data_IF_701319475340
#
_entry.id   IF_701319475340
#
_cell.length_a   1.000
_cell.length_b   1.000
_cell.length_c   1.000
_cell.angle_alpha   90.00
_cell.angle_beta   90.00
_cell.angle_gamma   90.00
#
_symmetry.space_group_name_H-M   'P 1'
#
loop_
_entity.id
_entity.type
_entity.pdbx_description
1 polymer ?
#
# COMPACT_ATOMS: atom_id res chain seq x y z
N UNK A 1 -13.98 14.75 -30.61
CA UNK A 1 -13.52 13.36 -29.93
C UNK A 1 -12.49 12.84 -29.92
N UNK A 2 -11.89 12.96 -28.91
CA UNK A 2 -10.57 12.16 -29.09
C UNK A 2 -10.51 10.59 -28.64
N UNK A 3 -10.18 9.92 -29.92
CA UNK A 3 -10.06 8.11 -29.85
C UNK A 3 -8.81 8.56 -28.65
N UNK A 4 -8.73 7.14 -27.71
CA UNK A 4 -7.69 7.11 -27.23
C UNK A 4 -6.18 6.61 -27.66
N UNK A 5 -5.15 7.11 -27.77
CA UNK A 5 -4.16 6.46 -28.51
C UNK A 5 -3.79 4.55 -27.92
N UNK A 6 -3.60 3.88 -28.94
CA UNK A 6 -3.52 2.68 -29.39
C UNK A 6 -2.80 2.19 -27.92
N UNK A 7 -1.44 2.60 -27.29
CA UNK A 7 -0.79 2.53 -26.09
C UNK A 7 -1.44 3.06 -24.42
N UNK A 8 -2.78 3.30 -24.93
CA UNK A 8 -3.61 3.71 -23.67
C UNK A 8 -4.60 2.75 -23.66
N UNK A 9 -4.61 1.41 -24.14
CA UNK A 9 -5.77 0.90 -24.20
C UNK A 9 -5.61 -0.56 -23.74
N UNK A 10 -6.10 -1.69 -22.49
CA UNK A 10 -5.71 -2.51 -22.31
C UNK A 10 -5.80 -3.51 -23.07
N UNK A 11 -4.52 -4.38 -23.15
CA UNK A 11 -4.27 -6.12 -23.74
C UNK A 11 -5.24 -6.48 -24.79
N UNK A 12 -5.84 -6.25 -23.20
CA UNK A 12 -6.95 -7.58 -23.42
C UNK A 12 -8.11 -7.32 -24.00
N UNK A 13 -8.46 -6.16 -24.08
CA UNK A 13 -9.38 -4.28 -24.83
C UNK A 13 -9.29 -4.69 -26.15
N UNK A 14 -7.65 -4.80 -26.53
CA UNK A 14 -7.49 -4.73 -27.97
C UNK A 14 -7.47 -5.98 -28.44
N UNK A 15 -7.09 -7.12 -27.97
CA UNK A 15 -7.04 -8.06 -28.26
C UNK A 15 -8.51 -8.84 -28.84
N UNK A 16 -9.45 -8.78 -27.96
CA UNK A 16 -10.81 -8.40 -28.36
C UNK A 16 -11.15 -7.79 -29.26
N UNK A 17 -10.48 -6.68 -29.43
CA UNK A 17 -11.13 -5.61 -30.57
C UNK A 17 -10.47 -6.24 -32.05
N UNK A 18 -9.32 -6.93 -31.89
CA UNK A 18 -8.68 -7.13 -32.78
C UNK A 18 -9.51 -8.42 -33.48
N UNK A 19 -9.87 -9.55 -33.09
CA UNK A 19 -10.70 -10.55 -32.66
C UNK A 19 -12.02 -10.48 -33.78
N UNK A 20 -12.61 -9.31 -33.11
CA UNK A 20 -13.79 -8.55 -33.73
C UNK A 20 -13.94 -8.24 -34.94
N UNK A 21 -12.59 -7.30 -35.49
CA UNK A 21 -12.23 -6.62 -36.17
C UNK A 21 -12.05 -7.97 -37.38
N UNK A 22 -11.01 -8.95 -37.04
CA UNK A 22 -10.91 -9.78 -38.11
C UNK A 22 -12.14 -10.99 -38.36
N UNK A 23 -13.22 -10.86 -37.97
CA UNK A 23 -14.60 -11.99 -37.68
C UNK A 23 -15.55 -11.09 -38.83
N UNK A 24 -15.31 -9.69 -38.38
CA UNK A 24 -15.95 -8.79 -39.29
C UNK A 24 -15.49 -8.77 -41.03
N UNK A 25 -14.43 -8.27 -40.77
CA UNK A 25 -13.40 -8.34 -41.82
C UNK A 25 -13.59 -9.88 -42.61
N UNK A 26 -13.76 -10.80 -42.31
CA UNK A 26 -14.12 -12.39 -42.87
C UNK A 26 -15.34 -11.93 -43.45
N UNK A 27 -16.36 -11.77 -42.51
CA UNK A 27 -17.84 -11.47 -42.55
C UNK A 27 -17.81 -10.82 -44.14
N UNK A 28 -17.76 -9.78 -44.23
CA UNK A 28 -17.31 -8.53 -45.12
C UNK A 28 -17.47 -8.84 -46.44
N UNK A 29 -15.92 -10.18 -46.64
CA UNK A 29 -15.64 -10.10 -47.64
C UNK A 29 -16.60 -11.35 -48.54
N UNK A 30 -17.43 -12.14 -47.41
CA UNK A 30 -17.75 -13.27 -48.25
C UNK A 30 -19.21 -12.97 -48.16
N UNK A 31 -19.50 -11.61 -48.25
CA UNK A 31 -20.65 -10.76 -48.36
C UNK A 31 -20.74 -9.72 -48.91
N UNK A 32 -20.45 -9.84 -50.29
CA UNK A 32 -20.30 -8.99 -51.29
C UNK A 32 -21.64 -7.88 -51.69
N UNK A 33 -22.97 -8.76 -51.12
CA UNK A 33 -24.21 -8.43 -51.66
C UNK A 33 -25.16 -7.94 -50.43
N UNK A 34 -26.51 -8.36 -50.40
CA UNK A 34 -27.50 -8.11 -49.41
C UNK A 34 -27.37 -8.86 -48.05
N UNK A 35 -27.36 -8.34 -46.82
CA UNK A 35 -26.91 -9.18 -46.14
C UNK A 35 -28.15 -10.06 -45.45
N UNK A 36 -27.99 -10.86 -45.73
CA UNK A 36 -29.24 -12.18 -44.95
C UNK A 36 -29.26 -12.40 -43.95
N UNK A 37 -30.71 -12.77 -42.86
CA UNK A 37 -30.74 -12.48 -42.01
C UNK A 37 -30.00 -13.91 -41.28
N UNK A 38 -29.88 -15.06 -41.83
CA UNK A 38 -28.87 -15.86 -41.15
C UNK A 38 -27.85 -15.84 -40.71
N UNK A 39 -27.15 -14.98 -41.63
CA UNK A 39 -25.59 -14.95 -42.14
C UNK A 39 -25.33 -13.93 -40.79
N UNK A 40 -25.93 -12.77 -40.51
CA UNK A 40 -25.96 -12.08 -39.70
C UNK A 40 -25.73 -13.40 -37.82
N UNK A 41 -26.84 -14.27 -38.17
CA UNK A 41 -27.00 -15.17 -36.67
C UNK A 41 -25.87 -16.13 -36.64
N UNK A 42 -25.13 -16.29 -37.93
CA UNK A 42 -23.77 -16.78 -37.63
C UNK A 42 -22.62 -15.89 -37.15
N UNK A 43 -22.51 -14.63 -37.90
CA UNK A 43 -21.61 -13.85 -37.24
C UNK A 43 -21.59 -13.35 -35.45
N UNK A 44 -23.05 -13.78 -35.19
CA UNK A 44 -23.18 -13.05 -33.53
C UNK A 44 -23.02 -14.16 -32.74
N UNK A 45 -23.06 -15.11 -33.19
CA UNK A 45 -22.81 -16.43 -32.60
C UNK A 45 -21.40 -16.90 -32.30
N UNK A 46 -20.24 -16.16 -33.39
CA UNK A 46 -19.01 -16.39 -33.69
C UNK A 46 -18.20 -15.24 -32.66
N UNK A 47 -19.16 -14.32 -32.57
CA UNK A 47 -18.06 -13.18 -31.90
C UNK A 47 -19.18 -13.02 -30.26
N UNK A 48 -20.04 -14.01 -30.29
CA UNK A 48 -20.96 -14.18 -28.64
C UNK A 48 -21.28 -13.15 -28.09
N UNK A 49 -22.12 -11.90 -29.25
CA UNK A 49 -23.01 -10.88 -28.92
C UNK A 49 -24.48 -11.19 -29.35
N UNK A 50 -25.27 -10.34 -29.07
CA UNK A 50 -26.14 -10.38 -29.68
C UNK A 50 -26.29 -10.05 -31.15
N UNK A 51 -27.17 -10.12 -32.03
CA UNK A 51 -27.31 -9.48 -33.72
C UNK A 51 -27.42 -8.26 -33.12
N UNK A 52 -28.70 -7.48 -32.45
CA UNK A 52 -28.26 -5.80 -32.47
C UNK A 52 -26.99 -5.13 -32.37
N UNK A 53 -25.89 -5.98 -31.10
CA UNK A 53 -24.74 -6.09 -31.06
C UNK A 53 -23.52 -6.09 -32.33
N UNK A 54 -23.76 -7.12 -33.11
CA UNK A 54 -23.49 -7.55 -34.32
C UNK A 54 -23.54 -6.41 -35.27
N UNK A 55 -24.86 -5.87 -35.98
CA UNK A 55 -25.17 -5.13 -36.54
C UNK A 55 -24.71 -3.60 -36.04
N UNK A 56 -24.40 -3.03 -34.85
CA UNK A 56 -23.84 -2.15 -34.37
C UNK A 56 -22.01 -2.56 -34.47
N UNK A 57 -21.77 -2.97 -34.51
CA UNK A 57 -19.86 -3.44 -34.58
C UNK A 57 -20.02 -3.30 -36.08
N UNK A 58 -20.64 -3.43 -36.94
CA UNK A 58 -20.66 -3.76 -38.36
C UNK A 58 -20.53 -2.02 -38.71
N UNK A 59 -21.87 -1.70 -38.02
CA UNK A 59 -21.96 0.44 -38.81
C UNK A 59 -20.77 0.75 -37.80
N UNK A 60 -19.79 0.78 -37.08
CA UNK A 60 -18.96 1.35 -36.58
C UNK A 60 -17.65 1.05 -36.86
N UNK A 61 -17.43 -0.34 -37.39
CA UNK A 61 -16.57 -0.96 -38.31
C UNK A 61 -16.15 -0.01 -40.01
N UNK A 62 -17.56 -0.47 -40.62
CA UNK A 62 -17.42 0.38 -41.89
C UNK A 62 -17.43 2.40 -41.42
N UNK A 63 -17.88 2.92 -40.47
CA UNK A 63 -17.59 3.91 -40.02
C UNK A 63 -16.16 4.69 -39.85
N UNK A 64 -15.58 3.59 -39.14
CA UNK A 64 -14.22 4.02 -38.60
C UNK A 64 -13.25 3.82 -39.57
N UNK A 65 -13.29 2.44 -39.98
CA UNK A 65 -12.55 1.23 -41.37
C UNK A 65 -11.15 1.02 -40.27
N UNK A 66 -11.24 0.93 -38.61
CA UNK A 66 -10.22 0.73 -38.03
C UNK A 66 -10.37 0.00 -36.55
N UNK A 67 -9.73 -1.10 -36.37
CA UNK A 67 -9.78 -1.98 -35.31
C UNK A 67 -9.96 -0.99 -33.44
N UNK A 68 -9.54 0.31 -33.73
CA UNK A 68 -9.79 0.89 -32.66
C UNK A 68 -11.12 1.75 -32.64
N UNK A 69 -11.98 1.66 -33.70
CA UNK A 69 -13.74 1.59 -33.28
C UNK A 69 -14.66 0.36 -32.93
N UNK A 70 -13.62 -0.52 -32.53
CA UNK A 70 -14.28 -1.91 -32.13
C UNK A 70 -14.19 -1.72 -30.24
N UNK A 71 -13.11 -1.40 -30.41
CA UNK A 71 -12.98 -1.31 -28.53
C UNK A 71 -13.81 -0.36 -27.96
N UNK A 72 -14.00 -1.28 -26.93
CA UNK A 72 -15.12 -1.35 -25.90
C UNK A 72 -14.98 -0.28 -25.00
N UNK A 73 -15.54 0.90 -25.42
CA UNK A 73 -15.82 2.38 -24.74
C UNK A 73 -16.51 2.17 -23.41
N UNK A 74 -15.87 1.90 -21.91
CA UNK A 74 -16.44 2.50 -20.87
C UNK A 74 -17.56 3.09 -20.49
N UNK A 75 -18.98 2.19 -20.52
CA UNK A 75 -20.18 3.25 -20.62
C UNK A 75 -20.05 4.12 -19.22
N UNK A 76 -20.22 5.25 -19.58
CA UNK A 76 -20.79 6.48 -18.32
C UNK A 76 -19.27 8.09 -18.80
N UNK A 77 -19.43 9.01 -18.03
CA UNK A 77 -18.57 9.72 -18.32
C UNK A 77 -17.57 9.72 -18.45
N UNK A 78 -16.53 10.19 -19.63
CA UNK A 78 -15.24 10.26 -20.04
C UNK A 78 -14.80 10.54 -18.23
N UNK A 79 -13.68 9.58 -17.94
CA UNK A 79 -12.29 10.41 -16.54
C UNK A 79 -12.15 11.68 -16.45
N UNK A 80 -11.74 12.16 -15.50
CA UNK A 80 -11.54 13.74 -15.48
C UNK A 80 -12.52 14.78 -16.25
N UNK A 81 -13.66 14.58 -16.85
CA UNK A 81 -14.77 15.41 -16.97
C UNK A 81 -15.42 16.01 -15.98
N UNK A 82 -15.15 17.44 -16.02
CA UNK A 82 -15.87 18.04 -14.69
C UNK A 82 -17.04 18.65 -14.95
N UNK A 83 -18.01 19.05 -14.19
CA UNK A 83 -19.36 19.38 -14.16
C UNK A 83 -19.42 20.75 -13.66
N UNK A 84 -18.62 21.25 -13.07
CA UNK A 84 -18.75 22.76 -12.39
C UNK A 84 -17.93 23.64 -13.31
N UNK A 85 -18.97 24.69 -14.15
CA UNK A 85 -19.04 25.59 -14.14
C UNK A 85 -17.09 26.40 -14.16
N UNK A 86 -16.87 26.96 -15.42
CA UNK A 86 -15.15 26.80 -15.45
C UNK A 86 -15.05 28.15 -14.54
N UNK A 87 -16.55 28.88 -13.93
CA UNK A 87 -15.60 30.01 -13.60
C UNK A 87 -15.50 29.93 -12.06
N UNK A 88 -16.52 29.29 -11.39
CA UNK A 88 -16.63 28.74 -10.65
C UNK A 88 -15.10 27.45 -9.86
N UNK A 89 -15.04 27.26 -10.83
CA UNK A 89 -13.50 26.08 -10.96
C UNK A 89 -12.45 27.61 -10.94
N UNK A 90 -12.41 28.49 -11.67
CA UNK A 90 -11.42 28.84 -11.22
C UNK A 90 -10.96 29.77 -10.10
N UNK A 91 -12.44 30.00 -9.14
CA UNK A 91 -12.23 30.56 -8.20
C UNK A 91 -12.01 29.78 -6.85
N UNK A 92 -12.39 28.42 -7.27
CA UNK A 92 -11.70 27.07 -6.20
C UNK A 92 -10.10 26.78 -6.53
N UNK A 93 -9.35 27.32 -7.68
CA UNK A 93 -8.38 27.02 -8.04
C UNK A 93 -7.34 28.29 -7.67
N UNK A 94 -8.01 29.66 -8.00
CA UNK A 94 -7.11 30.69 -7.06
C UNK A 94 -7.28 30.52 -5.50
N UNK A 95 -8.39 30.45 -5.00
CA UNK A 95 -9.07 29.98 -3.37
C UNK A 95 -7.57 28.79 -3.18
N UNK A 96 -7.60 28.02 -3.52
CA UNK A 96 -6.56 26.63 -3.40
C UNK A 96 -5.00 27.36 -3.20
N UNK A 97 -4.29 27.83 -3.93
CA UNK A 97 -3.25 27.94 -4.59
C UNK A 97 -2.66 29.41 -3.86
N UNK A 98 -3.77 30.16 -3.46
CA UNK A 98 -4.04 31.39 -2.31
C UNK A 98 -3.29 30.64 -0.90
N UNK A 99 -4.26 30.21 -0.73
CA UNK A 99 -5.02 30.11 0.85
C UNK A 99 -4.52 28.91 1.33
N UNK A 100 -4.41 27.53 0.47
CA UNK A 100 -4.17 26.28 0.64
C UNK A 100 -2.81 25.80 0.54
N UNK A 101 -2.04 26.08 -0.40
CA UNK A 101 -0.73 25.76 -0.64
C UNK A 101 0.02 26.48 -0.28
N UNK A 102 0.17 26.92 0.92
CA UNK A 102 1.13 27.61 1.61
C UNK A 102 1.62 27.35 2.93
N UNK A 103 2.93 27.30 3.63
CA UNK A 103 2.70 27.47 5.31
C UNK A 103 1.81 27.64 6.08
N UNK A 104 1.64 28.68 5.78
CA UNK A 104 0.91 29.41 7.18
C UNK A 104 -0.66 29.47 5.96
N UNK A 105 -0.75 28.10 5.92
CA UNK A 105 -2.55 27.81 5.79
C UNK A 105 -3.54 28.02 6.28
N UNK A 106 -5.04 27.81 6.50
CA UNK A 106 -6.34 27.79 6.60
C UNK A 106 -6.46 26.47 7.49
N UNK A 107 -7.41 26.04 8.33
CA UNK A 107 -8.07 24.89 7.87
C UNK A 107 -9.10 24.89 6.73
N UNK A 108 -9.09 23.32 6.68
CA UNK A 108 -10.02 22.99 5.32
C UNK A 108 -11.40 23.60 5.32
N UNK A 109 -12.24 23.58 6.45
CA UNK A 109 -13.51 24.11 6.91
C UNK A 109 -13.15 25.72 6.60
N UNK A 110 -12.30 26.52 6.72
CA UNK A 110 -12.10 27.84 6.82
C UNK A 110 -11.71 28.29 4.79
N UNK A 111 -11.20 27.12 4.28
CA UNK A 111 -10.92 27.32 3.13
C UNK A 111 -12.31 27.40 2.03
N UNK A 112 -12.84 26.06 2.72
CA UNK A 112 -14.57 26.44 2.51
C UNK A 112 -15.47 27.18 2.18
N UNK A 113 -15.41 27.94 3.16
CA UNK A 113 -16.40 28.82 3.24
C UNK A 113 -15.27 30.53 2.70
N UNK A 114 -14.52 30.49 2.61
CA UNK A 114 -14.03 31.80 1.61
C UNK A 114 -14.23 31.29 0.44
N UNK A 115 -14.03 30.07 0.08
CA UNK A 115 -14.55 29.89 -1.60
C UNK A 115 -15.88 29.95 -1.64
N UNK A 116 -16.61 29.23 -1.08
CA UNK A 116 -18.18 29.50 -1.06
C UNK A 116 -18.82 31.37 -1.00
N UNK A 117 -18.04 32.18 -0.28
CA UNK A 117 -18.51 33.58 0.10
C UNK A 117 -17.74 33.81 -1.12
N UNK A 118 -16.38 33.99 -1.77
CA UNK A 118 -16.39 34.41 -3.34
C UNK A 118 -17.05 33.44 -4.02
N UNK A 119 -17.71 32.68 -4.22
CA UNK A 119 -18.84 32.16 -5.44
C UNK A 119 -19.89 33.07 -5.43
N UNK A 120 -20.43 33.67 -3.74
CA UNK A 120 -21.72 34.34 -3.56
C UNK A 120 -21.39 35.54 -4.13
N UNK A 121 -20.23 36.19 -3.68
CA UNK A 121 -20.13 37.57 -3.94
C UNK A 121 -19.96 37.89 -5.74
N UNK A 122 -19.31 36.20 -6.27
CA UNK A 122 -19.54 36.51 -7.96
C UNK A 122 -20.44 36.34 -8.57
N UNK A 123 -22.00 36.21 -7.55
CA UNK A 123 -23.24 35.42 -8.29
C UNK A 123 -23.12 34.02 -8.38
N UNK A 124 -22.50 33.97 -8.01
CA UNK A 124 -22.65 32.11 -8.27
C UNK A 124 -23.00 31.19 -7.45
N UNK A 125 -24.00 30.28 -7.77
CA UNK A 125 -24.47 29.13 -6.54
C UNK A 125 -22.95 28.67 -5.88
N UNK A 126 -22.48 28.21 -4.35
CA UNK A 126 -21.76 28.26 -4.19
C UNK A 126 -21.35 26.42 -4.19
N UNK A 127 -20.33 25.96 -4.50
CA UNK A 127 -20.02 24.62 -4.09
C UNK A 127 -20.02 23.59 -3.13
N UNK A 128 -20.30 22.53 -2.65
CA UNK A 128 -20.41 21.95 -1.77
C UNK A 128 -19.08 21.65 -1.87
N UNK A 129 -18.56 21.21 -0.11
CA UNK A 129 -17.73 20.94 0.78
C UNK A 129 -17.18 19.60 0.01
N UNK A 130 -17.36 18.24 -0.55
CA UNK A 130 -17.07 17.28 -1.23
C UNK A 130 -16.49 17.79 -2.71
N UNK A 131 -16.84 18.70 -3.48
CA UNK A 131 -16.72 18.97 -4.63
C UNK A 131 -14.97 19.75 -4.19
N UNK A 132 -14.76 20.68 -3.33
CA UNK A 132 -13.72 21.58 -3.05
C UNK A 132 -12.62 20.08 -2.91
N UNK A 133 -13.19 19.15 -1.65
CA UNK A 133 -12.00 18.32 -0.88
C UNK A 133 -11.67 17.17 -2.18
N UNK A 134 -12.76 16.95 -3.14
CA UNK A 134 -12.41 16.81 -4.40
C UNK A 134 -10.93 17.13 -5.65
N UNK A 135 -11.06 18.26 -5.34
CA UNK A 135 -10.05 18.87 -6.07
C UNK A 135 -9.00 19.34 -4.96
N UNK A 136 -8.79 19.15 -3.51
CA UNK A 136 -8.04 19.26 -3.33
C UNK A 136 -7.11 17.53 -2.86
N UNK A 137 -7.86 16.69 -3.17
CA UNK A 137 -7.32 15.57 -3.59
C UNK A 137 -6.94 14.58 -5.25
N UNK A 138 -7.28 15.56 -6.22
CA UNK A 138 -6.72 15.73 -7.27
C UNK A 138 -5.64 15.90 -7.30
N UNK A 139 -4.77 16.94 -6.06
CA UNK A 139 -3.74 17.73 -6.11
C UNK A 139 -2.83 16.35 -5.49
N UNK A 140 -1.81 16.01 -6.28
CA UNK A 140 -0.54 14.79 -6.17
C UNK A 140 0.07 14.78 -4.94
N UNK A 141 0.12 14.53 -4.00
CA UNK A 141 0.19 14.35 -2.74
C UNK A 141 1.89 14.88 -2.21
N UNK A 142 2.76 14.48 -3.11
CA UNK A 142 3.91 14.77 -2.86
C UNK A 142 4.44 16.19 -3.24
N UNK A 143 3.59 16.98 -4.33
CA UNK A 143 3.40 18.51 -4.68
C UNK A 143 2.80 19.51 -3.35
N UNK A 144 1.60 19.04 -3.11
CA UNK A 144 1.13 19.36 -2.39
C UNK A 144 1.57 19.52 -0.39
N UNK A 145 2.07 18.33 -0.26
CA UNK A 145 3.27 18.68 0.76
C UNK A 145 4.45 19.23 0.76
N UNK A 146 5.01 19.55 -0.53
CA UNK A 146 6.42 20.37 -0.97
C UNK A 146 6.04 21.80 -0.77
N UNK A 147 5.12 22.18 -1.48
CA UNK A 147 4.33 23.74 -0.97
C UNK A 147 3.93 23.85 0.39
N UNK A 148 3.46 23.18 1.10
CA UNK A 148 3.12 23.06 2.65
C UNK A 148 4.61 23.03 3.62
N UNK A 149 5.42 22.73 2.97
CA UNK A 149 6.89 22.53 4.15
C UNK A 149 6.24 21.03 4.75
N UNK A 150 5.56 19.99 4.75
CA UNK A 150 5.16 18.89 5.26
C UNK A 150 6.63 18.00 4.82
N UNK A 151 7.67 17.92 5.80
CA UNK A 151 9.12 17.50 5.55
C UNK A 151 8.52 15.84 5.52
N UNK A 152 8.08 15.38 6.73
CA UNK A 152 7.76 14.34 7.02
C UNK A 152 6.67 13.30 5.87
N UNK A 153 5.52 14.02 5.18
CA UNK A 153 5.02 13.64 4.14
C UNK A 153 5.96 13.10 2.57
N UNK A 154 6.34 14.41 2.31
CA UNK A 154 7.62 14.48 1.38
C UNK A 154 8.31 13.10 1.84
N UNK A 155 9.08 13.08 2.44
CA UNK A 155 9.42 11.80 2.66
C UNK A 155 9.00 10.27 2.80
N UNK A 156 8.27 10.44 3.05
CA UNK A 156 7.61 9.62 2.79
C UNK A 156 6.77 8.70 1.51
N UNK A 157 6.48 10.16 0.55
CA UNK A 157 5.94 9.66 -0.71
C UNK A 157 7.26 9.91 -1.53
N UNK A 158 8.74 10.44 -0.86
CA UNK A 158 9.63 10.06 -2.17
C UNK A 158 9.93 9.17 -2.08
N UNK A 159 10.31 8.19 -3.51
CA UNK A 159 10.87 7.29 -3.17
C UNK A 159 12.32 7.32 -3.51
N UNK A 160 12.53 6.35 -2.56
CA UNK A 160 14.20 6.15 -2.25
C UNK A 160 14.52 5.42 -3.18
N UNK A 161 14.94 5.44 -4.47
CA UNK A 161 15.73 4.70 -5.69
C UNK A 161 16.62 3.89 -4.97
N UNK A 162 16.95 2.33 -4.84
CA UNK A 162 17.94 1.87 -4.27
C UNK A 162 17.38 0.59 -3.22
N UNK A 163 18.06 -0.86 -3.66
CA UNK A 163 18.11 -1.59 -2.72
C UNK A 163 18.96 -2.00 -1.85
N UNK A 164 18.95 -2.24 -0.53
CA UNK A 164 19.94 -2.93 -0.04
C UNK A 164 20.22 -4.15 -0.84
N UNK A 165 20.59 -4.20 -1.22
CA UNK A 165 20.88 -6.12 -1.47
C UNK A 165 22.34 -6.17 -1.18
N UNK A 166 22.57 -7.91 -1.21
CA UNK A 166 23.88 -8.21 -0.56
C UNK A 166 23.56 -9.60 -1.02
N UNK A 167 24.87 -9.69 -1.77
CA UNK A 167 25.34 -11.09 -2.53
C UNK A 167 25.83 -12.48 -2.08
N UNK A 168 26.33 -12.25 -0.88
CA UNK A 168 27.33 -13.31 -0.04
C UNK A 168 26.75 -13.40 1.33
N UNK A 169 26.65 -14.45 1.99
CA UNK A 169 27.06 -14.45 3.59
C UNK A 169 27.29 -13.23 4.33
N UNK A 170 26.32 -13.02 5.24
CA UNK A 170 26.87 -12.14 6.38
C UNK A 170 27.70 -11.39 5.65
N UNK A 171 27.94 -10.38 4.18
CA UNK A 171 27.92 -9.27 4.08
C UNK A 171 27.06 -8.08 4.42
N UNK A 172 25.81 -8.26 5.00
CA UNK A 172 25.17 -6.85 5.61
C UNK A 172 24.40 -7.97 6.84
N UNK A 173 24.55 -7.35 7.66
CA UNK A 173 23.65 -7.54 8.41
C UNK A 173 23.10 -6.62 9.09
N UNK A 174 21.81 -6.92 9.26
CA UNK A 174 21.20 -5.28 9.64
C UNK A 174 20.48 -5.99 11.17
N UNK A 175 20.92 -4.72 12.16
CA UNK A 175 20.49 -4.43 13.93
C UNK A 175 18.88 -4.05 13.53
N UNK A 176 17.69 -3.88 14.31
CA UNK A 176 17.06 -3.58 14.50
C UNK A 176 16.13 -3.91 15.73
N UNK A 177 15.67 -2.65 16.51
CA UNK A 177 14.88 -2.81 17.58
C UNK A 177 13.10 -3.29 17.49
N UNK A 178 12.44 -3.67 18.04
CA UNK A 178 11.03 -3.44 18.02
C UNK A 178 10.03 -3.83 18.93
N UNK A 179 9.43 -3.00 19.91
CA UNK A 179 8.71 -3.56 20.79
C UNK A 179 7.65 -4.88 20.67
N UNK A 180 7.77 -5.42 20.89
CA UNK A 180 7.37 -7.13 20.75
C UNK A 180 5.48 -6.75 20.75
N UNK A 181 4.67 -7.63 20.10
CA UNK A 181 3.90 -7.41 20.18
C UNK A 181 3.01 -8.67 20.93
N UNK A 182 3.56 -9.12 22.27
CA UNK A 182 3.36 -9.69 23.27
C UNK A 182 3.33 -9.47 24.64
N UNK A 183 2.31 -9.22 25.24
CA UNK A 183 2.55 -9.18 26.99
C UNK A 183 3.41 -10.35 27.88
N UNK A 184 4.32 -10.00 28.87
CA UNK A 184 5.00 -10.81 29.26
C UNK A 184 4.17 -10.53 30.85
N UNK A 185 3.95 -11.76 31.02
CA UNK A 185 2.94 -11.92 32.70
C UNK A 185 3.67 -12.37 34.05
N UNK A 186 3.69 -11.83 34.80
CA UNK A 186 4.59 -12.95 36.10
C UNK A 186 3.81 -14.03 36.06
N UNK A 187 5.26 -15.04 36.49
CA UNK A 187 4.43 -16.11 36.56
C UNK A 187 3.40 -16.63 38.06
N UNK A 188 3.78 -15.71 38.97
CA UNK A 188 2.94 -16.41 39.64
C UNK A 188 1.60 -15.60 40.24
N UNK A 189 1.53 -14.58 39.84
CA UNK A 189 0.55 -13.44 40.52
C UNK A 189 -0.37 -13.36 38.70
N UNK A 190 0.13 -13.76 37.76
CA UNK A 190 -0.28 -13.03 36.64
C UNK A 190 -1.03 -12.36 35.90
N UNK A 191 -0.23 -11.14 36.67
CA UNK A 191 0.18 -9.71 36.03
C UNK A 191 0.96 -9.41 35.21
N UNK A 192 0.24 -8.32 34.15
CA UNK A 192 1.00 -7.61 33.02
C UNK A 192 2.32 -6.64 33.30
N UNK A 193 3.05 -7.35 33.31
CA UNK A 193 4.75 -6.87 33.69
C UNK A 193 4.49 -5.39 32.59
N UNK A 194 4.31 -5.97 31.11
CA UNK A 194 4.45 -4.75 29.97
C UNK A 194 4.65 -5.89 28.60
N UNK A 195 4.97 -5.21 27.44
CA UNK A 195 5.36 -5.55 26.14
C UNK A 195 7.00 -5.48 26.15
N UNK A 196 7.72 -6.79 26.10
CA UNK A 196 9.06 -6.33 25.75
C UNK A 196 9.48 -6.10 24.66
N UNK A 197 11.27 -5.43 24.51
CA UNK A 197 11.80 -4.90 22.92
C UNK A 197 12.63 -6.41 22.94
N UNK A 198 12.58 -6.36 21.59
CA UNK A 198 13.05 -7.47 20.73
C UNK A 198 14.33 -7.02 19.77
N UNK A 199 15.45 -6.76 20.06
CA UNK A 199 16.68 -6.51 19.39
C UNK A 199 17.05 -8.03 18.30
N UNK A 200 17.18 -7.71 17.05
CA UNK A 200 17.02 -8.74 16.08
C UNK A 200 18.43 -8.11 14.97
N UNK A 201 19.57 -8.98 15.06
CA UNK A 201 20.62 -9.25 13.85
C UNK A 201 19.93 -9.95 13.26
N UNK A 202 19.69 -9.24 11.46
CA UNK A 202 19.15 -10.60 10.56
C UNK A 202 20.48 -9.69 9.69
N UNK A 203 20.07 -11.32 8.45
CA UNK A 203 21.44 -10.94 7.38
C UNK A 203 20.99 -10.85 6.44
N UNK A 204 20.82 -9.93 5.56
CA UNK A 204 20.41 -9.44 4.12
C UNK A 204 19.90 -10.38 2.95
N UNK A 205 20.97 -11.23 2.67
CA UNK A 205 20.79 -11.98 1.72
C UNK A 205 19.78 -13.12 1.59
N UNK A 206 19.96 -13.95 2.72
CA UNK A 206 18.90 -14.91 3.22
C UNK A 206 17.86 -14.72 4.38
N UNK A 207 18.03 -13.89 4.95
CA UNK A 207 16.98 -13.07 6.24
C UNK A 207 17.54 -14.23 7.05
N UNK A 208 18.34 -14.71 7.18
CA UNK A 208 18.34 -15.46 8.22
C UNK A 208 18.68 -14.41 9.71
N UNK A 209 17.83 -14.92 10.81
CA UNK A 209 18.26 -13.87 11.97
C UNK A 209 19.80 -14.70 12.61
N UNK A 210 20.57 -13.88 12.80
CA UNK A 210 22.33 -14.57 13.31
C UNK A 210 22.30 -14.08 15.30
N UNK A 211 21.73 -13.36 15.59
CA UNK A 211 21.42 -12.74 16.93
C UNK A 211 20.18 -12.29 17.12
N UNK A 212 19.49 -12.42 18.81
CA UNK A 212 18.61 -11.67 19.00
C UNK A 212 18.86 -11.54 20.56
N UNK A 213 18.46 -10.34 21.08
CA UNK A 213 18.35 -9.93 22.60
C UNK A 213 16.46 -9.48 22.72
N UNK A 214 15.98 -10.49 24.32
CA UNK A 214 14.65 -9.62 24.35
C UNK A 214 15.09 -9.42 26.00
N UNK A 215 14.51 -7.97 26.44
CA UNK A 215 14.42 -7.11 27.26
C UNK A 215 13.46 -6.58 27.77
N UNK A 216 13.08 -5.94 29.10
CA UNK A 216 12.17 -4.84 29.45
C UNK A 216 12.17 -3.81 29.01
N UNK A 217 13.57 -3.21 28.98
CA UNK A 217 14.06 -2.24 28.67
C UNK A 217 13.83 -1.26 27.28
N UNK A 218 14.06 -0.17 27.28
CA UNK A 218 14.01 0.32 26.08
C UNK A 218 15.74 0.33 25.39
N UNK A 219 15.56 0.17 23.96
CA UNK A 219 16.95 -0.15 23.29
C UNK A 219 17.81 0.93 23.65
N UNK A 220 19.17 -0.05 23.77
CA UNK A 220 19.73 0.77 24.47
C UNK A 220 21.43 0.07 24.16
N UNK A 221 22.63 0.81 24.05
CA UNK A 221 24.08 0.35 23.59
C UNK A 221 24.16 -1.32 24.02
N UNK A 222 23.93 -1.34 25.46
CA UNK A 222 23.51 -2.79 26.06
C UNK A 222 22.72 -3.77 25.14
N UNK A 223 21.57 -3.39 24.52
CA UNK A 223 21.06 -4.65 23.90
C UNK A 223 21.24 -4.68 22.85
N UNK A 224 22.08 -3.66 22.17
CA UNK A 224 22.88 -3.84 20.84
C UNK A 224 24.30 -4.91 20.83
N UNK A 225 24.72 -4.75 22.17
CA UNK A 225 26.27 -5.30 21.76
C UNK A 225 26.14 -6.85 22.80
N UNK A 226 24.82 -6.82 23.29
CA UNK A 226 23.95 -8.70 23.47
C UNK A 226 24.06 -9.11 22.31
N UNK A 227 23.15 -8.77 21.37
CA UNK A 227 22.45 -8.98 20.50
C UNK A 227 23.71 -9.30 19.53
N UNK A 228 24.49 -8.73 19.31
CA UNK A 228 26.08 -8.71 18.40
C UNK A 228 26.82 -9.83 18.74
N UNK A 229 27.01 -10.15 20.15
CA UNK A 229 27.72 -11.24 20.85
C UNK A 229 26.98 -12.53 20.27
N UNK A 230 25.29 -12.47 20.72
CA UNK A 230 25.18 -13.86 20.39
C UNK A 230 24.70 -14.15 18.92
N UNK A 231 25.23 -12.96 18.18
CA UNK A 231 25.03 -12.91 16.78
C UNK A 231 26.19 -13.81 16.66
N UNK A 232 27.74 -13.36 16.68
CA UNK A 232 29.29 -13.86 16.41
C UNK A 232 29.20 -14.94 17.27
N UNK A 233 29.25 -15.01 18.36
CA UNK A 233 29.64 -16.10 19.77
C UNK A 233 28.80 -17.52 19.25
N UNK A 234 29.48 -18.44 19.17
CA UNK A 234 29.29 -20.16 19.07
C UNK A 234 27.86 -20.01 19.82
N UNK A 235 26.85 -20.86 19.53
CA UNK A 235 25.29 -21.09 20.00
C UNK A 235 25.07 -22.45 20.08
N UNK A 236 25.74 -23.42 20.30
CA UNK A 236 26.30 -24.53 20.31
C UNK A 236 25.93 -24.94 21.94
N UNK A 237 26.07 -23.87 22.97
CA UNK A 237 25.80 -24.10 24.29
C UNK A 237 24.71 -23.39 24.43
N UNK A 238 24.17 -22.37 24.20
CA UNK A 238 22.35 -21.85 23.99
C UNK A 238 21.73 -22.79 23.62
N UNK A 239 22.04 -23.51 22.58
CA UNK A 239 21.23 -24.61 21.65
C UNK A 239 20.82 -25.29 22.66
N UNK A 240 22.36 -26.38 23.60
CA UNK A 240 21.79 -26.90 24.16
C UNK A 240 21.14 -26.85 25.74
N UNK A 241 21.11 -25.70 25.49
CA UNK A 241 20.80 -25.41 27.19
C UNK A 241 19.12 -24.82 26.47
N UNK A 242 18.60 -24.76 25.59
CA UNK A 242 17.44 -24.08 25.01
C UNK A 242 16.65 -25.61 24.61
N UNK A 243 17.46 -26.52 24.27
CA UNK A 243 16.69 -27.97 23.73
C UNK A 243 16.11 -28.50 25.49
N UNK A 244 16.83 -28.65 26.48
CA UNK A 244 17.07 -28.72 27.54
C UNK A 244 15.32 -28.34 28.22
N UNK A 245 15.03 -26.36 28.03
CA UNK A 245 13.98 -26.10 28.51
C UNK A 245 12.58 -25.90 27.93
N UNK A 246 12.92 -26.46 26.25
CA UNK A 246 11.78 -26.95 25.65
C UNK A 246 10.98 -28.20 26.32
N UNK A 247 11.88 -29.06 26.44
CA UNK A 247 11.03 -30.33 27.16
C UNK A 247 10.06 -30.13 28.74
N UNK A 248 10.38 -28.95 29.08
CA UNK A 248 10.09 -28.47 30.63
C UNK A 248 8.91 -27.60 30.59
N UNK A 249 8.28 -26.88 29.77
CA UNK A 249 7.76 -25.63 29.31
C UNK A 249 7.89 -24.89 29.63
N UNK A 250 9.65 -24.29 29.99
CA UNK A 250 10.11 -23.38 30.36
C UNK A 250 10.66 -22.58 29.49
N UNK A 251 10.97 -20.68 29.87
CA UNK A 251 11.01 -20.40 28.82
C UNK A 251 13.21 -20.42 28.71
N UNK A 252 13.54 -20.46 27.29
CA UNK A 252 14.88 -20.21 27.45
C UNK A 252 15.93 -19.11 28.40
N UNK A 253 17.03 -19.56 29.00
CA UNK A 253 17.31 -19.53 29.95
C UNK A 253 17.97 -17.61 29.46
N UNK A 254 17.99 -17.33 28.52
CA UNK A 254 18.48 -15.84 27.88
C UNK A 254 17.36 -15.30 29.12
N UNK A 255 16.06 -15.28 29.26
CA UNK A 255 15.13 -14.44 30.11
C UNK A 255 15.51 -14.73 31.51
N UNK A 256 16.36 -15.65 31.70
CA UNK A 256 16.55 -15.70 33.11
C UNK A 256 17.65 -14.76 33.28
N UNK A 257 18.57 -15.22 32.46
CA UNK A 257 20.12 -14.44 32.75
C UNK A 257 19.83 -12.72 32.29
N UNK A 258 19.03 -12.39 31.69
CA UNK A 258 18.38 -10.79 31.49
C UNK A 258 18.06 -10.35 32.78
N UNK A 259 17.25 -10.93 33.52
CA UNK A 259 16.51 -10.96 34.71
C UNK A 259 17.50 -10.79 35.90
N UNK A 260 18.59 -11.66 35.97
CA UNK A 260 20.08 -11.88 37.17
C UNK A 260 20.83 -11.30 36.71
N UNK A 261 21.05 -10.20 35.87
CA UNK A 261 22.21 -8.88 35.54
C UNK A 261 21.09 -7.46 35.96
N UNK A 262 19.77 -7.53 36.29
CA UNK A 262 18.96 -6.45 36.76
C UNK A 262 19.13 -6.52 38.52
N UNK A 263 19.08 -7.81 38.82
CA UNK A 263 18.91 -8.19 40.46
C UNK A 263 20.32 -8.17 40.80
N UNK A 264 21.79 -8.21 40.46
CA UNK A 264 22.56 -7.38 40.63
C UNK A 264 22.91 -6.24 41.51
N UNK A 265 21.98 -5.19 40.77
CA UNK A 265 21.29 -3.60 40.93
C UNK A 265 20.40 -3.87 41.97
N UNK A 266 19.87 -4.30 42.48
CA UNK A 266 18.59 -4.81 43.22
C UNK A 266 18.82 -6.09 44.14
N UNK A 267 19.15 -6.26 45.19
CA UNK A 267 19.80 -7.43 46.18
C UNK A 267 18.51 -7.75 46.17
N UNK A 268 17.96 -8.90 45.69
CA UNK A 268 16.72 -10.15 45.48
C UNK A 268 17.68 -11.19 45.89
N UNK A 269 17.92 -12.21 46.71
CA UNK A 269 18.18 -13.21 46.55
C UNK A 269 17.08 -14.15 46.62
N UNK A 270 16.76 -15.17 44.94
CA UNK A 270 15.74 -16.08 45.00
C UNK A 270 16.31 -17.15 45.53
N UNK A 271 15.45 -17.60 46.56
CA UNK A 271 15.69 -19.01 47.31
C UNK A 271 14.82 -19.97 46.15
N UNK A 272 15.56 -20.75 46.74
CA UNK A 272 15.20 -22.38 46.10
C UNK A 272 14.02 -23.15 46.60
N UNK A 273 12.99 -23.02 46.72
CA UNK A 273 11.95 -23.49 47.45
C UNK A 273 11.17 -24.42 46.51
N UNK A 274 11.50 -25.78 46.13
CA UNK A 274 10.64 -26.50 46.46
C UNK A 274 9.38 -27.09 46.78
N UNK A 275 8.27 -26.87 47.16
CA UNK A 275 7.52 -27.51 47.14
C UNK A 275 6.25 -28.95 46.59
N UNK A 276 6.14 -29.84 47.58
CA UNK A 276 5.20 -30.93 47.25
C UNK A 276 3.63 -30.40 46.96
N UNK A 277 2.72 -30.70 46.24
CA UNK A 277 1.30 -31.08 46.30
C UNK A 277 0.98 -31.65 47.37
N UNK A 278 0.10 -31.43 48.26
CA UNK A 278 -0.64 -32.66 49.08
C UNK A 278 -1.97 -32.53 47.91
N UNK A 279 -2.48 -34.53 48.13
CA UNK A 279 -3.59 -35.31 47.46
C UNK A 279 -5.04 -33.80 46.80
#
# INVERSE_FOLDING_TARGET
MNDPFPNEVDEVLWDEACRRAEAIRGFLIRQSGKVIAGDMALLAAELDVSRATAFRLIKLFRAGGTVMSLVERKPGRPDGRRMLDNRREEIIRISIKRCYLNKNRPGVSQLVRDIQTNCVSAGLKPPHRRTIEARLEDIDLQKRAKRRGEAEVVKRTTAVPGALAASRPLQIVQVDHTKADIFVVDEETRLPIGRPWLTLAMYVCSRMVTGFYLTMEAPSRLSTSLCLLHSVFDKSPWLRESARSSNRGRLPVCLRHCMSITAATLGVVLSRGGVRMPA
#
